data_IF_641207041170
#
_entry.id   IF_641207041170
#
_cell.length_a   1.000
_cell.length_b   1.000
_cell.length_c   1.000
_cell.angle_alpha   90.00
_cell.angle_beta   90.00
_cell.angle_gamma   90.00
#
_symmetry.space_group_name_H-M   'P 1'
#
loop_
_entity.id
_entity.type
_entity.pdbx_description
1 polymer ?
#
# COMPACT_ATOMS: atom_id res chain seq x y z
N UNK A 1 -9.52 24.56 -5.44
CA UNK A 1 -9.63 22.93 -5.28
C UNK A 1 -10.64 22.77 -5.05
N UNK A 2 -11.68 22.00 -5.37
CA UNK A 2 -12.89 21.67 -4.62
C UNK A 2 -12.09 20.54 -3.56
N UNK A 3 -13.11 20.29 -2.52
CA UNK A 3 -13.13 19.47 -1.39
C UNK A 3 -12.92 17.72 -1.76
N UNK A 4 -13.93 17.42 -2.78
CA UNK A 4 -14.01 16.64 -3.62
C UNK A 4 -13.25 16.05 -4.24
N UNK A 5 -12.10 16.80 -4.81
CA UNK A 5 -10.77 16.64 -5.34
C UNK A 5 -9.47 16.19 -4.96
N UNK A 6 -9.79 16.28 -3.76
CA UNK A 6 -8.84 15.55 -2.90
C UNK A 6 -8.79 14.15 -2.50
N UNK A 7 -10.21 13.82 -2.53
CA UNK A 7 -10.16 12.20 -2.16
C UNK A 7 -9.88 11.92 -3.52
N UNK A 8 -10.14 12.49 -4.77
CA UNK A 8 -10.29 11.48 -5.66
C UNK A 8 -8.80 11.14 -6.08
N UNK A 9 -7.99 12.37 -6.07
CA UNK A 9 -6.61 12.47 -6.27
C UNK A 9 -5.40 11.20 -5.28
N UNK A 10 -6.12 11.23 -3.79
CA UNK A 10 -5.81 9.97 -2.92
C UNK A 10 -6.21 8.41 -3.78
N UNK A 11 -7.59 8.49 -4.65
CA UNK A 11 -8.08 6.97 -4.85
C UNK A 11 -7.21 6.85 -6.11
N UNK A 12 -6.91 7.59 -6.89
CA UNK A 12 -5.87 7.72 -8.11
C UNK A 12 -4.55 7.35 -7.65
N UNK A 13 -3.93 7.84 -6.81
CA UNK A 13 -2.78 7.44 -6.17
C UNK A 13 -2.70 5.89 -5.62
N UNK A 14 -3.97 5.72 -5.37
CA UNK A 14 -3.81 4.06 -4.76
C UNK A 14 -4.35 3.35 -6.10
N UNK A 15 -5.04 3.72 -6.65
CA UNK A 15 -4.91 2.88 -7.91
C UNK A 15 -3.85 3.05 -8.83
N UNK A 16 -3.40 3.79 -9.32
CA UNK A 16 -1.82 3.57 -9.58
C UNK A 16 -1.10 2.76 -9.19
N UNK A 17 -1.10 2.71 -7.43
CA UNK A 17 -0.27 1.78 -7.24
C UNK A 17 -0.93 0.25 -7.61
N UNK A 18 -1.58 0.15 -7.38
CA UNK A 18 -2.37 -0.98 -7.51
C UNK A 18 -1.97 -1.53 -8.91
N UNK A 19 -2.03 -0.83 -10.17
CA UNK A 19 -1.91 -1.09 -11.06
C UNK A 19 -0.41 -1.45 -11.59
N UNK A 20 0.50 -1.06 -10.84
CA UNK A 20 1.92 -0.66 -10.88
C UNK A 20 2.63 -1.69 -10.22
N UNK A 21 2.03 -3.05 -9.98
CA UNK A 21 2.89 -4.17 -9.55
C UNK A 21 4.20 -4.44 -9.46
N UNK A 22 5.34 -4.32 -8.67
CA UNK A 22 6.61 -4.92 -9.41
C UNK A 22 6.26 -6.57 -9.15
N UNK A 23 7.65 -6.94 -10.14
CA UNK A 23 7.97 -8.60 -9.55
C UNK A 23 8.93 -8.71 -8.10
N UNK A 24 8.13 -8.85 -7.42
CA UNK A 24 8.94 -9.14 -5.89
C UNK A 24 9.67 -9.98 -5.88
N UNK A 25 9.56 -11.29 -7.13
CA UNK A 25 10.28 -12.88 -6.86
C UNK A 25 12.16 -12.45 -7.32
N UNK A 26 12.14 -11.58 -8.53
CA UNK A 26 13.25 -11.21 -8.93
C UNK A 26 14.03 -10.12 -8.07
N UNK A 27 13.46 -10.16 -6.53
CA UNK A 27 14.16 -8.90 -5.57
C UNK A 27 15.17 -9.75 -4.57
N UNK A 28 16.06 -9.10 -4.77
CA UNK A 28 16.79 -9.64 -2.96
C UNK A 28 15.62 -9.69 -1.93
N UNK A 29 16.29 -10.31 -1.26
CA UNK A 29 15.26 -10.37 0.58
C UNK A 29 15.87 -8.58 1.10
N UNK A 30 16.77 -7.60 0.83
CA UNK A 30 17.08 -6.22 1.52
C UNK A 30 16.23 -5.50 0.36
N UNK A 31 15.82 -5.81 -0.95
CA UNK A 31 15.28 -4.54 -1.30
C UNK A 31 13.80 -5.25 -1.13
N UNK A 32 13.14 -6.37 -0.96
CA UNK A 32 11.67 -6.69 -0.90
C UNK A 32 11.63 -5.78 0.62
N UNK A 33 12.58 -6.05 1.67
CA UNK A 33 12.30 -5.32 3.33
C UNK A 33 12.07 -3.58 3.03
N UNK A 34 12.80 -2.88 1.67
CA UNK A 34 12.66 -1.41 1.60
C UNK A 34 11.33 -1.25 0.70
N UNK A 35 10.79 -2.12 0.03
CA UNK A 35 9.41 -2.59 -0.64
C UNK A 35 7.91 -2.74 0.81
N UNK A 36 8.30 -3.42 1.64
CA UNK A 36 7.98 -3.35 2.97
C UNK A 36 7.29 -2.28 3.76
N UNK A 37 8.56 -1.55 3.72
CA UNK A 37 8.84 -0.31 4.41
C UNK A 37 7.71 0.82 4.01
N UNK A 38 8.00 0.59 2.43
CA UNK A 38 7.37 1.69 1.59
C UNK A 38 5.90 1.73 1.52
N UNK A 39 5.40 0.62 1.28
CA UNK A 39 4.12 0.32 1.95
C UNK A 39 3.28 0.49 3.19
N UNK A 40 4.13 0.23 3.51
CA UNK A 40 3.51 0.37 5.48
C UNK A 40 3.36 1.90 5.62
N UNK A 41 4.54 2.69 5.33
CA UNK A 41 4.67 4.21 5.33
C UNK A 41 3.14 4.53 4.28
N UNK A 42 3.38 4.56 3.25
CA UNK A 42 1.92 4.76 2.20
C UNK A 42 0.96 3.85 2.93
N UNK A 43 0.55 2.97 3.13
CA UNK A 43 -0.54 2.75 3.84
C UNK A 43 -1.23 3.95 5.57
N UNK A 44 -0.12 4.22 5.79
CA UNK A 44 -0.31 5.24 7.18
C UNK A 44 -0.49 6.19 7.02
N UNK A 45 0.21 6.89 5.67
CA UNK A 45 -0.22 8.00 4.97
C UNK A 45 -1.18 8.71 4.39
N UNK A 46 -1.95 7.44 3.52
CA UNK A 46 -3.11 7.35 3.32
C UNK A 46 -4.35 7.17 4.11
N UNK A 47 -4.01 6.62 5.48
CA UNK A 47 -5.35 6.59 6.71
C UNK A 47 -4.64 7.80 7.19
N UNK A 48 -3.99 8.29 7.75
CA UNK A 48 -4.04 10.00 8.33
C UNK A 48 -4.72 10.68 7.05
N UNK A 49 -4.57 10.78 5.98
CA UNK A 49 -5.68 11.93 5.03
C UNK A 49 -7.12 11.25 4.95
N UNK A 50 -7.32 10.28 5.03
CA UNK A 50 -8.84 9.55 5.40
C UNK A 50 -9.49 9.91 6.28
N UNK A 51 -8.72 9.75 7.45
CA UNK A 51 -9.23 10.42 8.73
C UNK A 51 -9.25 11.99 8.56
N UNK A 52 -8.47 12.65 7.82
CA UNK A 52 -8.83 14.14 7.85
C UNK A 52 -10.58 14.31 6.87
N UNK A 53 -10.31 13.74 6.01
CA UNK A 53 -11.05 13.71 5.12
C UNK A 53 -12.57 13.28 5.58
N UNK A 54 -12.81 12.26 6.27
CA UNK A 54 -13.99 12.02 7.36
C UNK A 54 -14.72 13.25 8.20
N UNK A 55 -13.55 14.23 8.45
CA UNK A 55 -13.66 15.23 9.20
C UNK A 55 -14.40 16.27 8.56
N UNK A 56 -13.84 16.96 7.25
CA UNK A 56 -13.65 17.76 6.80
C UNK A 56 -14.56 17.77 5.43
N UNK A 57 -14.68 16.74 4.78
CA UNK A 57 -15.07 16.39 3.48
C UNK A 57 -16.89 16.09 3.59
N UNK A 58 -17.41 16.67 2.44
CA UNK A 58 -18.92 16.13 2.36
C UNK A 58 -19.54 15.34 1.64
N UNK A 59 -19.01 14.65 1.05
CA UNK A 59 -19.02 13.40 0.63
C UNK A 59 -18.30 12.07 0.96
N UNK A 60 -19.18 12.11 2.02
CA UNK A 60 -18.58 10.87 3.01
C UNK A 60 -18.50 9.68 2.65
N UNK A 61 -19.47 9.23 1.47
CA UNK A 61 -19.12 7.78 0.40
C UNK A 61 -17.70 8.07 -0.22
N UNK A 62 -17.70 8.42 -0.80
CA UNK A 62 -16.13 8.90 -1.21
C UNK A 62 -15.26 8.46 -0.32
N UNK A 63 -15.38 9.04 0.83
CA UNK A 63 -14.09 9.15 1.65
C UNK A 63 -14.21 7.72 1.96
N UNK A 64 -14.99 6.99 2.33
CA UNK A 64 -15.49 5.48 2.63
C UNK A 64 -15.35 4.59 1.85
N UNK A 65 -15.66 4.78 0.41
CA UNK A 65 -14.79 4.26 -0.73
C UNK A 65 -13.23 3.85 -0.78
N UNK A 66 -12.77 5.67 -0.52
CA UNK A 66 -11.37 5.90 -0.66
C UNK A 66 -10.67 4.78 0.64
N UNK A 67 -11.44 4.83 1.97
CA UNK A 67 -10.40 3.79 3.17
C UNK A 67 -11.13 2.35 2.38
N UNK A 68 -11.62 1.91 1.91
CA UNK A 68 -11.98 1.00 1.62
C UNK A 68 -11.03 0.04 0.76
N UNK A 69 -10.73 1.08 -0.68
CA UNK A 69 -9.68 0.36 -1.70
C UNK A 69 -8.70 0.57 -1.24
N UNK A 70 -8.09 1.36 -0.32
CA UNK A 70 -6.64 1.51 0.25
C UNK A 70 -6.66 0.37 1.04
N UNK A 71 -7.28 -0.26 1.94
CA UNK A 71 -6.98 -1.42 2.88
C UNK A 71 -6.86 -2.13 2.07
N UNK A 72 -7.66 -2.63 1.12
CA UNK A 72 -7.12 -3.83 0.02
C UNK A 72 -6.02 -4.11 -0.60
N UNK A 73 -5.91 -2.50 -0.78
CA UNK A 73 -4.46 -2.44 -1.77
C UNK A 73 -3.42 -2.80 -1.13
N UNK A 74 -3.10 -1.82 0.02
CA UNK A 74 -2.17 -2.16 0.65
C UNK A 74 -2.29 -3.17 1.99
N UNK A 75 -3.19 -3.96 1.97
CA UNK A 75 -3.32 -5.36 2.63
C UNK A 75 -2.82 -6.47 1.69
N UNK A 76 -3.35 -6.19 0.70
CA UNK A 76 -2.52 -7.53 -0.50
C UNK A 76 -1.05 -7.09 -1.05
N UNK A 77 -0.67 -6.03 -0.62
CA UNK A 77 0.65 -6.17 -1.26
C UNK A 77 1.93 -6.25 -0.29
N UNK A 78 1.28 -5.73 1.30
CA UNK A 78 2.08 -6.58 2.46
C UNK A 78 2.02 -7.79 2.23
N UNK A 79 0.94 -8.18 2.26
CA UNK A 79 1.27 -9.92 2.65
C UNK A 79 1.52 -10.94 1.35
N UNK A 80 1.58 -10.11 0.30
CA UNK A 80 2.71 -10.55 -1.09
C UNK A 80 3.71 -10.87 -0.85
N UNK A 81 4.26 -9.41 -0.44
CA UNK A 81 5.57 -9.16 0.27
C UNK A 81 6.17 -9.81 1.32
N UNK A 82 5.19 -9.91 2.52
CA UNK A 82 5.47 -10.87 3.57
C UNK A 82 6.05 -12.58 2.96
N UNK A 83 5.24 -12.08 2.70
CA UNK A 83 5.27 -14.09 2.01
C UNK A 83 6.97 -14.03 1.17
N UNK A 84 6.95 -13.44 0.01
CA UNK A 84 7.86 -13.44 -0.92
C UNK A 84 9.34 -13.15 -0.10
N UNK A 85 9.14 -12.09 1.22
CA UNK A 85 10.22 -11.52 1.94
C UNK A 85 11.13 -13.35 2.58
N UNK A 86 9.99 -14.04 2.96
CA UNK A 86 10.61 -15.47 4.01
C UNK A 86 11.08 -16.21 3.13
N UNK A 87 10.53 -16.57 2.02
CA UNK A 87 10.99 -17.10 0.85
C UNK A 87 12.41 -16.99 0.81
N UNK A 88 12.96 -15.87 0.74
CA UNK A 88 14.14 -15.22 0.12
C UNK A 88 14.95 -15.30 1.02
N UNK A 89 14.01 -14.88 2.88
CA UNK A 89 14.99 -15.46 3.89
C UNK A 89 15.86 -16.94 4.07
N UNK A 90 14.82 -17.70 3.47
CA UNK A 90 14.82 -18.86 3.53
C UNK A 90 15.82 -19.82 2.61
N UNK A 91 15.65 -19.33 1.47
CA UNK A 91 16.71 -19.35 0.21
C UNK A 91 17.97 -18.72 0.64
N UNK A 92 18.36 -17.69 0.81
CA UNK A 92 19.43 -16.52 0.82
C UNK A 92 20.39 -17.06 2.51
N UNK A 93 19.08 -17.33 3.16
CA UNK A 93 20.26 -17.05 4.58
C UNK A 93 20.26 -18.66 5.33
N UNK A 94 18.73 -19.75 4.96
CA UNK A 94 18.50 -20.37 6.28
C UNK A 94 18.89 -21.94 5.57
N UNK A 95 19.19 -21.87 4.06
CA UNK A 95 18.66 -23.21 3.58
C UNK A 95 20.29 -23.25 2.62
N UNK A 96 21.32 -22.63 3.16
CA UNK A 96 22.79 -22.72 2.70
C UNK A 96 23.56 -24.05 3.61
N UNK A 97 22.86 -25.43 3.01
CA UNK A 97 23.41 -26.08 3.10
C UNK A 97 24.03 -26.84 2.01
#
# INVERSE_FOLDING_TARGET
MDESDEVQELIDEINFRKSNSKNYEEMKAIEISKELRAIMKFEQESFKKIEEFEKTQKNQDLVQYAKMISRNTTGREIAKLQETYLKKIDEEFLNKK
#
